data_IF_521905717871
#
_entry.id   IF_521905717871
#
_cell.length_a   1.000
_cell.length_b   1.000
_cell.length_c   1.000
_cell.angle_alpha   90.00
_cell.angle_beta   90.00
_cell.angle_gamma   90.00
#
_symmetry.space_group_name_H-M   'P 1'
#
loop_
_entity.id
_entity.type
_entity.pdbx_description
1 polymer ?
#
# COMPACT_ATOMS: atom_id res chain seq x y z
N UNK A 1 10.43 30.24 -1.22
CA UNK A 1 10.18 30.97 -2.39
C UNK A 1 8.93 31.24 -2.41
N UNK A 2 8.13 29.88 -2.56
CA UNK A 2 6.99 30.16 -3.65
C UNK A 2 5.77 30.84 -2.30
N UNK A 3 5.79 31.15 -1.21
CA UNK A 3 4.80 31.52 -0.64
C UNK A 3 5.23 32.92 0.28
N UNK A 4 6.06 33.70 -0.40
CA UNK A 4 6.84 34.52 0.29
C UNK A 4 6.79 35.64 -0.97
N UNK A 5 6.60 35.01 -2.41
CA UNK A 5 6.30 35.82 -3.41
C UNK A 5 4.90 35.59 -4.05
N UNK A 6 4.42 34.56 -3.68
CA UNK A 6 3.07 34.26 -4.33
C UNK A 6 1.87 34.38 -3.42
N UNK A 7 1.99 34.91 -2.11
CA UNK A 7 1.11 35.93 -1.11
C UNK A 7 1.51 36.21 -0.26
N UNK A 8 2.98 36.93 -0.33
CA UNK A 8 3.38 37.71 0.52
C UNK A 8 3.29 37.14 2.31
N UNK A 9 3.77 35.98 2.67
CA UNK A 9 4.24 35.27 3.50
C UNK A 9 5.62 36.28 3.76
N UNK A 10 6.04 36.12 5.16
CA UNK A 10 7.14 36.39 5.95
C UNK A 10 8.07 35.21 5.59
N UNK A 11 9.35 35.64 5.44
CA UNK A 11 10.65 34.43 5.42
C UNK A 11 10.79 33.23 6.75
N UNK A 12 10.80 33.84 7.53
CA UNK A 12 10.52 32.57 8.92
C UNK A 12 9.61 32.04 8.96
N UNK A 13 8.07 32.20 8.83
CA UNK A 13 7.06 31.55 8.37
C UNK A 13 7.46 30.52 7.32
N UNK A 14 7.31 30.83 6.22
CA UNK A 14 7.67 30.05 4.92
C UNK A 14 8.86 28.84 5.26
N UNK A 15 9.75 29.56 5.77
CA UNK A 15 11.00 28.05 6.19
C UNK A 15 10.58 27.44 7.35
N UNK A 16 10.12 27.44 8.42
CA UNK A 16 9.42 27.26 9.09
C UNK A 16 8.51 26.46 8.92
N UNK A 17 7.48 26.48 7.79
CA UNK A 17 6.72 25.62 7.57
C UNK A 17 7.38 24.50 6.01
N UNK A 18 8.16 24.66 5.64
CA UNK A 18 9.14 23.62 4.95
C UNK A 18 9.83 22.99 5.95
N UNK A 19 10.34 23.00 6.77
CA UNK A 19 11.06 22.30 8.05
C UNK A 19 9.37 21.33 8.24
N UNK A 20 8.88 21.77 9.19
CA UNK A 20 7.58 20.72 9.69
C UNK A 20 7.00 20.44 8.45
N UNK A 21 6.42 20.66 7.66
CA UNK A 21 6.44 19.68 6.11
C UNK A 21 7.56 18.35 5.34
N UNK A 22 8.76 18.88 5.56
CA UNK A 22 10.11 17.43 5.56
C UNK A 22 9.77 16.81 6.71
N UNK A 23 9.97 17.56 8.12
CA UNK A 23 10.19 16.28 8.76
C UNK A 23 8.50 15.44 9.21
N UNK A 24 7.52 16.26 9.03
CA UNK A 24 6.14 15.12 8.97
C UNK A 24 6.45 14.64 7.91
N UNK A 25 6.53 14.58 6.23
CA UNK A 25 6.81 13.93 4.93
C UNK A 25 7.63 12.35 5.22
N UNK A 26 8.35 12.96 6.26
CA UNK A 26 9.54 11.84 6.30
C UNK A 26 8.83 10.77 7.63
N UNK A 27 8.79 10.94 8.62
CA UNK A 27 7.94 10.68 9.66
C UNK A 27 6.75 9.53 8.90
N UNK A 28 5.98 10.67 7.99
CA UNK A 28 5.16 9.89 7.25
C UNK A 28 5.81 8.66 6.93
N UNK A 29 6.68 8.67 6.39
CA UNK A 29 7.26 7.40 5.09
C UNK A 29 8.08 6.06 5.80
N UNK A 30 8.59 7.25 6.86
CA UNK A 30 9.61 6.31 7.69
C UNK A 30 8.75 5.22 8.82
N UNK A 31 7.29 5.71 8.75
CA UNK A 31 6.09 4.82 9.81
C UNK A 31 5.60 3.58 9.08
N UNK A 32 6.27 4.01 7.36
CA UNK A 32 5.59 2.55 6.91
C UNK A 32 6.44 1.32 7.16
N UNK A 33 7.65 1.70 6.91
CA UNK A 33 9.27 0.98 7.44
C UNK A 33 9.19 0.25 8.65
N UNK A 34 8.67 1.37 9.75
CA UNK A 34 8.63 0.58 11.06
C UNK A 34 7.03 0.45 11.42
N UNK A 35 5.78 0.94 11.60
CA UNK A 35 4.58 0.79 11.89
C UNK A 35 4.03 -0.28 11.43
N UNK A 36 3.98 -0.32 10.08
CA UNK A 36 3.43 -1.77 9.21
C UNK A 36 4.26 -2.84 9.17
N UNK A 37 5.44 -3.31 9.93
CA UNK A 37 6.34 -4.05 10.33
C UNK A 37 5.62 -4.64 11.74
N UNK A 38 5.42 -4.05 12.41
CA UNK A 38 5.42 -4.16 13.79
C UNK A 38 3.75 -4.13 14.13
N UNK A 39 2.86 -4.06 13.59
CA UNK A 39 1.33 -4.10 13.79
C UNK A 39 0.54 -4.10 12.53
N UNK A 40 -0.34 -4.81 12.53
CA UNK A 40 -0.91 -5.18 11.05
C UNK A 40 -1.43 -6.80 10.76
N UNK A 41 -2.19 -6.60 10.01
CA UNK A 41 -2.47 -8.73 9.51
C UNK A 41 -1.45 -9.12 8.34
N UNK A 42 -1.85 -10.19 7.95
CA UNK A 42 -0.83 -10.75 6.84
C UNK A 42 -1.64 -11.95 6.53
N UNK A 43 -2.30 -11.50 5.52
CA UNK A 43 -3.55 -12.11 4.71
C UNK A 43 -2.75 -12.92 3.62
N UNK A 44 -1.96 -12.20 2.78
CA UNK A 44 -0.87 -12.92 1.92
C UNK A 44 -0.18 -13.75 1.90
N UNK A 45 0.44 -13.47 2.46
CA UNK A 45 1.98 -14.37 3.09
C UNK A 45 2.18 -14.40 4.55
N UNK A 46 2.13 -15.14 5.65
CA UNK A 46 2.28 -14.71 7.23
C UNK A 46 3.51 -15.09 7.38
N UNK A 47 4.78 -15.74 6.56
CA UNK A 47 5.95 -16.21 6.72
C UNK A 47 6.45 -14.93 6.28
N UNK A 48 6.49 -13.52 6.05
CA UNK A 48 7.03 -12.40 5.66
C UNK A 48 6.74 -11.52 6.78
N UNK A 49 7.69 -10.29 7.19
CA UNK A 49 7.43 -9.90 8.41
C UNK A 49 6.64 -8.41 7.70
N UNK A 50 6.00 -7.90 6.35
CA UNK A 50 5.50 -7.08 6.20
C UNK A 50 3.73 -7.22 6.25
N UNK A 51 3.32 -6.23 6.96
CA UNK A 51 2.02 -6.20 7.34
C UNK A 51 1.19 -5.57 6.57
N UNK A 52 -0.65 -5.60 6.53
CA UNK A 52 -1.29 -4.74 6.30
C UNK A 52 -1.69 -3.73 7.62
N UNK A 53 -1.88 -2.80 7.41
CA UNK A 53 -1.92 -1.53 7.79
C UNK A 53 -2.69 -0.42 7.81
N UNK A 54 -3.97 -0.13 7.64
CA UNK A 54 -5.00 0.71 7.65
C UNK A 54 -4.91 2.38 7.91
N UNK A 55 -4.31 2.44 8.93
CA UNK A 55 -3.66 3.29 9.76
C UNK A 55 -2.40 4.17 8.81
N UNK A 56 -1.58 2.82 8.16
CA UNK A 56 -0.27 3.43 7.76
C UNK A 56 -0.92 3.88 6.53
N UNK A 57 -1.93 3.40 5.73
CA UNK A 57 -2.24 3.43 4.40
C UNK A 57 -2.93 4.85 4.59
N UNK A 58 -3.78 5.25 5.36
CA UNK A 58 -4.60 6.56 5.72
C UNK A 58 -2.95 7.66 5.73
N UNK A 59 -2.46 7.38 6.57
CA UNK A 59 -1.09 8.29 6.58
C UNK A 59 0.18 8.69 5.52
N UNK A 60 0.04 7.39 5.06
CA UNK A 60 0.90 7.38 3.87
C UNK A 60 0.64 7.43 2.30
N UNK A 61 -0.72 8.00 2.41
CA UNK A 61 -1.61 7.85 1.50
C UNK A 61 -1.76 6.81 0.00
N UNK A 62 -1.39 5.08 1.07
CA UNK A 62 -1.44 4.22 0.14
C UNK A 62 -0.88 3.22 0.91
N UNK A 63 0.16 3.58 1.08
CA UNK A 63 1.28 2.50 1.22
C UNK A 63 1.63 1.27 2.45
N UNK A 64 -0.12 1.34 3.27
CA UNK A 64 -0.47 0.43 3.95
C UNK A 64 -0.62 -0.75 3.70
N UNK A 65 -0.63 -1.14 2.49
CA UNK A 65 -0.77 -2.69 2.30
C UNK A 65 0.30 -3.08 1.98
N UNK A 66 1.11 -3.47 3.03
CA UNK A 66 2.53 -4.00 2.45
C UNK A 66 2.58 -5.19 2.63
N UNK A 67 1.87 -5.84 2.84
CA UNK A 67 2.12 -7.17 2.79
C UNK A 67 1.72 -7.97 1.50
N UNK A 68 0.44 -7.25 1.08
CA UNK A 68 0.29 -7.82 -0.31
C UNK A 68 1.55 -6.94 -1.26
N UNK A 69 1.77 -5.61 -1.15
CA UNK A 69 2.84 -5.20 -2.08
C UNK A 69 4.02 -6.20 -2.13
N UNK A 70 4.51 -7.00 -1.04
CA UNK A 70 5.75 -7.35 -0.80
C UNK A 70 5.34 -8.75 -1.83
N UNK A 71 4.15 -9.66 -1.49
CA UNK A 71 3.67 -10.62 -2.36
C UNK A 71 3.65 -10.13 -4.31
N UNK A 72 3.00 -8.96 -4.28
CA UNK A 72 3.25 -8.58 -5.92
C UNK A 72 3.47 -7.70 -5.83
N UNK A 73 4.55 -7.02 -5.82
CA UNK A 73 5.89 -6.09 -6.09
C UNK A 73 5.30 -5.53 -7.49
N UNK A 74 4.78 -5.92 -8.49
CA UNK A 74 4.79 -5.26 -10.30
C UNK A 74 3.29 -4.89 -10.29
N UNK A 75 2.27 -4.88 -8.87
CA UNK A 75 1.13 -4.36 -9.27
C UNK A 75 0.94 -3.19 -9.03
N UNK A 76 0.59 -2.35 -9.53
CA UNK A 76 0.87 -0.51 -9.77
C UNK A 76 -0.29 -0.36 -8.63
N UNK A 77 -1.42 -0.69 -8.03
CA UNK A 77 -2.22 -0.82 -7.01
C UNK A 77 -1.67 -1.04 -5.68
N UNK A 78 -0.44 -1.22 -5.63
CA UNK A 78 0.08 -1.78 -4.25
C UNK A 78 -1.06 -2.35 -3.39
N UNK A 79 -1.97 -2.42 -3.32
CA UNK A 79 -3.18 -2.76 -2.76
C UNK A 79 -4.47 -3.74 -3.39
N UNK A 80 -4.61 -4.97 -2.93
CA UNK A 80 -5.91 -5.66 -3.26
C UNK A 80 -7.38 -4.77 -2.73
N UNK A 81 -7.79 -4.85 -1.31
CA UNK A 81 -9.07 -4.37 -1.13
C UNK A 81 -8.67 -3.12 -0.83
N UNK A 82 -7.82 -2.21 -0.65
CA UNK A 82 -8.10 -0.49 -0.70
C UNK A 82 -9.12 -0.17 -1.38
N UNK A 83 -10.10 0.26 -1.07
CA UNK A 83 -11.09 1.17 -1.09
C UNK A 83 -10.34 2.37 -1.61
N UNK A 84 -10.27 3.20 -3.02
CA UNK A 84 -9.78 4.20 -3.52
C UNK A 84 -9.39 5.62 -2.56
N UNK A 85 -10.41 5.57 -1.29
CA UNK A 85 -10.63 6.50 0.09
C UNK A 85 -9.16 5.91 0.43
N UNK A 86 -8.48 4.64 0.76
CA UNK A 86 -6.87 4.49 1.37
C UNK A 86 -6.29 3.79 0.63
N UNK A 87 -6.46 4.39 -0.72
CA UNK A 87 -5.21 4.83 -2.07
C UNK A 87 -5.34 5.48 -3.08
N UNK A 88 -4.65 6.44 -2.38
CA UNK A 88 -4.83 7.58 -3.26
C UNK A 88 -4.00 8.15 -4.71
N UNK A 89 -3.02 7.18 -4.07
CA UNK A 89 -1.72 6.84 -4.92
C UNK A 89 -2.84 6.24 -6.73
N UNK A 90 -3.28 5.23 -6.30
CA UNK A 90 -3.91 4.19 -7.23
C UNK A 90 -5.09 5.28 -8.39
N UNK A 91 -5.49 6.15 -7.77
CA UNK A 91 -6.72 6.97 -7.82
C UNK A 91 -6.11 7.96 -8.85
N UNK A 92 -5.22 8.75 -8.20
CA UNK A 92 -3.88 9.67 -9.54
C UNK A 92 -3.67 8.82 -10.51
N UNK A 93 -3.08 7.45 -10.07
CA UNK A 93 -3.00 7.00 -11.55
C UNK A 93 -3.49 6.54 -12.75
N UNK A 94 -4.94 6.16 -12.23
CA UNK A 94 -6.42 6.24 -12.93
C UNK A 94 -6.63 7.39 -13.61
N UNK A 95 -6.44 8.32 -13.10
CA UNK A 95 -6.73 9.52 -13.83
C UNK A 95 -5.92 10.08 -14.65
N UNK A 96 -4.30 9.45 -14.39
CA UNK A 96 -3.15 9.51 -15.57
C UNK A 96 -3.51 8.64 -16.79
N UNK A 97 -3.81 7.42 -16.26
CA UNK A 97 -4.56 6.68 -17.74
C UNK A 97 -5.77 6.63 -18.23
N UNK A 98 -6.90 7.26 -17.19
CA UNK A 98 -7.67 8.13 -17.99
C UNK A 98 -7.98 9.14 -19.12
N UNK A 99 -6.80 9.73 -19.00
CA UNK A 99 -6.08 11.15 -19.62
C UNK A 99 -5.36 10.42 -20.79
N UNK A 100 -4.91 9.29 -21.08
CA UNK A 100 -3.78 8.27 -21.71
C UNK A 100 -2.30 8.89 -21.60
N UNK A 101 -2.34 9.37 -19.99
CA UNK A 101 -0.95 9.79 -19.91
C UNK A 101 -0.04 8.37 -19.09
N UNK A 102 -0.40 7.57 -18.70
CA UNK A 102 -0.39 5.95 -17.82
C UNK A 102 -0.90 4.62 -18.98
N UNK A 103 -0.19 3.76 -19.06
CA UNK A 103 -0.14 2.33 -19.79
C UNK A 103 -0.36 1.52 -19.10
N UNK A 104 -0.50 -0.01 -19.73
CA UNK A 104 0.11 -1.03 -19.56
C UNK A 104 0.26 -1.10 -17.54
N UNK A 105 -1.23 -0.67 -17.13
CA UNK A 105 -0.92 -1.21 -15.86
C UNK A 105 -1.04 -2.53 -15.44
N UNK A 106 -0.59 -3.13 -14.85
CA UNK A 106 -0.23 -4.56 -14.38
C UNK A 106 -1.00 -4.55 -13.51
N UNK A 107 -1.93 -5.35 -12.97
CA UNK A 107 -2.33 -6.34 -11.63
C UNK A 107 -2.44 -7.57 -11.95
N UNK A 108 -2.32 -8.60 -11.12
CA UNK A 108 -2.64 -10.30 -10.44
C UNK A 108 -3.86 -10.37 -10.50
N UNK A 109 -4.10 -11.37 -11.16
CA UNK A 109 -5.55 -12.08 -11.54
C UNK A 109 -5.97 -12.70 -10.03
N UNK A 110 -7.32 -12.83 -9.69
CA UNK A 110 -7.81 -13.14 -8.76
C UNK A 110 -7.30 -14.27 -8.58
N UNK A 111 -7.52 -15.21 -9.36
CA UNK A 111 -7.08 -17.07 -9.45
C UNK A 111 -5.42 -16.65 -9.10
N UNK A 112 -4.57 -16.16 -9.65
CA UNK A 112 -3.60 -15.95 -8.88
C UNK A 112 -2.92 -15.19 -7.44
N UNK A 113 -3.88 -14.69 -7.11
CA UNK A 113 -4.34 -14.14 -5.38
C UNK A 113 -4.05 -15.40 -4.71
N UNK A 114 -5.55 -15.94 -4.88
CA UNK A 114 -5.89 -17.07 -4.23
C UNK A 114 -5.07 -18.12 -4.21
N UNK A 115 -4.47 -18.70 -5.69
CA UNK A 115 -3.68 -19.99 -5.45
C UNK A 115 -2.33 -19.25 -4.54
N UNK A 116 -1.63 -18.14 -5.05
CA UNK A 116 -0.53 -17.94 -3.84
C UNK A 116 -0.77 -17.68 -2.48
N UNK A 117 -1.80 -17.17 -1.77
CA UNK A 117 -2.60 -17.14 -0.16
C UNK A 117 -3.08 -18.77 0.34
N UNK A 118 -3.28 -19.75 -0.81
CA UNK A 118 -3.11 -20.85 -0.73
C UNK A 118 -1.97 -21.60 -0.64
N UNK A 119 -0.99 -21.30 -0.96
CA UNK A 119 0.68 -21.75 -0.62
C UNK A 119 0.87 -21.51 0.29
N UNK A 120 0.62 -20.14 0.80
CA UNK A 120 1.35 -19.58 1.97
C UNK A 120 0.89 -19.68 3.14
N UNK A 121 -0.47 -19.80 3.24
CA UNK A 121 -1.03 -20.06 4.46
C UNK A 121 -1.55 -22.09 4.43
N UNK A 122 -0.32 -21.96 5.23
CA UNK A 122 -0.02 -23.71 5.27
C UNK A 122 -1.31 -24.17 6.27
N UNK A 123 -2.34 -23.82 6.89
CA UNK A 123 -3.96 -23.81 7.48
C UNK A 123 -4.85 -24.41 6.28
N UNK A 124 -4.69 -23.21 5.52
CA UNK A 124 -5.58 -22.84 4.82
C UNK A 124 -5.25 -24.68 3.27
N UNK A 125 -4.27 -24.59 3.60
CA UNK A 125 -3.48 -25.50 2.29
C UNK A 125 -3.86 -27.00 2.82
N UNK A 126 -3.40 -27.12 4.00
CA UNK A 126 -4.15 -28.52 4.42
C UNK A 126 -5.82 -28.58 5.01
N UNK A 127 -6.55 -27.80 5.15
CA UNK A 127 -7.73 -27.84 4.97
C UNK A 127 -7.97 -28.09 3.66
N UNK A 128 -7.89 -28.02 2.26
CA UNK A 128 -8.26 -28.01 1.19
C UNK A 128 -7.81 -29.73 1.12
N UNK A 129 -6.79 -29.84 1.27
CA UNK A 129 -5.92 -31.45 0.77
C UNK A 129 -6.89 -32.44 1.84
N UNK A 130 -7.80 -31.63 2.72
CA UNK A 130 -8.40 -32.47 3.89
C UNK A 130 -9.58 -32.94 2.85
N UNK A 131 -9.91 -31.81 2.57
CA UNK A 131 -11.29 -32.33 1.72
C UNK A 131 -11.23 -32.69 0.51
N UNK A 132 -10.32 -32.71 -0.29
CA UNK A 132 -10.35 -33.34 -1.73
C UNK A 132 -9.93 -34.82 -1.13
N UNK A 133 -9.16 -35.12 -0.31
CA UNK A 133 -9.32 -36.62 -0.16
C UNK A 133 -10.62 -37.33 0.71
N UNK A 134 -11.60 -36.58 0.68
CA UNK A 134 -12.96 -36.93 1.27
C UNK A 134 -13.80 -36.99 0.14
N UNK A 135 -13.70 -36.59 -1.04
CA UNK A 135 -14.51 -36.72 -2.05
C UNK A 135 -13.94 -37.75 -2.92
N UNK A 136 -13.02 -38.12 -2.85
CA UNK A 136 -12.11 -39.20 -3.97
C UNK A 136 -12.37 -40.56 -2.99
#
# INVERSE_FOLDING_TARGET
MVPVYGWNETWSRAFMAQIIHYVYGLNCIWSVNSVAHLWGSKPYDASINPMENKYVALIALGEGWHNYHHVFPWDYKTAELGNYSLNFTTMFIDFCAKIGWAYDLKQPSEELIRNVVMRNDHSLRQSVLHKSRKIG
#
